data_IF_556239946077
#
_entry.id   IF_556239946077
#
_cell.length_a   1.000
_cell.length_b   1.000
_cell.length_c   1.000
_cell.angle_alpha   90.00
_cell.angle_beta   90.00
_cell.angle_gamma   90.00
#
_symmetry.space_group_name_H-M   'P 1'
#
loop_
_entity.id
_entity.type
_entity.pdbx_description
1 polymer ?
#
# COMPACT_ATOMS: atom_id res chain seq x y z
N UNK A 1 1.87 -18.82 24.00
CA UNK A 1 0.83 -18.61 23.14
C UNK A 1 1.00 -17.69 21.79
N UNK A 2 2.14 -18.22 20.78
CA UNK A 2 2.14 -17.40 19.53
C UNK A 2 1.23 -17.53 18.63
N UNK A 3 0.50 -16.82 18.06
CA UNK A 3 -0.68 -16.99 16.93
C UNK A 3 -0.82 -15.60 15.95
N UNK A 4 -0.76 -16.40 14.71
CA UNK A 4 -0.72 -15.76 13.55
C UNK A 4 -1.65 -15.90 12.21
N UNK A 5 -2.70 -15.22 12.03
CA UNK A 5 -3.89 -15.78 10.49
C UNK A 5 -3.78 -14.36 10.00
N UNK A 6 -4.24 -14.66 8.93
CA UNK A 6 -5.23 -13.99 7.74
C UNK A 6 -5.82 -14.33 7.20
N UNK A 7 -7.08 -13.91 6.55
CA UNK A 7 -8.48 -14.30 5.42
C UNK A 7 -8.74 -13.47 5.09
N UNK A 8 -8.79 -13.54 3.67
CA UNK A 8 -9.35 -12.70 2.49
C UNK A 8 -10.28 -13.51 1.91
N UNK A 9 -11.01 -12.81 0.89
CA UNK A 9 -12.47 -13.62 -0.19
C UNK A 9 -12.95 -12.02 -0.97
N UNK A 10 -12.66 -12.66 -2.23
CA UNK A 10 -13.02 -11.90 -3.42
C UNK A 10 -13.36 -12.20 -4.33
N UNK A 11 -14.24 -11.62 -4.96
CA UNK A 11 -15.00 -12.61 -6.31
C UNK A 11 -14.40 -13.58 -7.17
N UNK A 12 -12.94 -13.07 -7.32
CA UNK A 12 -11.84 -13.59 -8.00
C UNK A 12 -10.05 -14.25 -7.15
N UNK A 13 -10.63 -14.63 -6.19
CA UNK A 13 -9.33 -14.47 -5.04
C UNK A 13 -9.93 -15.41 -3.59
N UNK A 14 -9.53 -16.15 -3.00
CA UNK A 14 -9.71 -16.87 -1.67
C UNK A 14 -8.23 -16.96 -1.07
N UNK A 15 -8.06 -16.67 -0.12
CA UNK A 15 -6.88 -16.94 0.95
C UNK A 15 -7.79 -16.97 2.30
N UNK A 16 -6.99 -18.13 3.35
CA UNK A 16 -6.79 -18.22 4.90
C UNK A 16 -5.35 -18.83 5.35
N UNK A 17 -5.26 -18.33 6.20
CA UNK A 17 -4.34 -19.07 6.83
C UNK A 17 -4.20 -18.79 8.47
N UNK A 18 -3.74 -19.60 9.51
CA UNK A 18 -3.88 -19.72 10.73
C UNK A 18 -3.08 -20.37 11.59
N UNK A 19 -2.09 -19.55 12.06
CA UNK A 19 -0.37 -20.60 12.74
C UNK A 19 -0.86 -20.63 14.09
N UNK A 20 -0.23 -21.98 15.17
CA UNK A 20 -0.19 -21.67 16.56
C UNK A 20 1.21 -22.00 16.88
N UNK A 21 2.13 -21.24 17.40
CA UNK A 21 3.17 -21.45 17.66
C UNK A 21 4.38 -21.82 16.39
N UNK A 22 4.09 -20.96 15.46
CA UNK A 22 4.88 -20.37 14.26
C UNK A 22 6.83 -20.03 14.38
N UNK A 23 6.92 -20.97 13.75
CA UNK A 23 8.84 -20.76 13.43
C UNK A 23 9.10 -19.18 13.10
N UNK A 24 9.86 -18.59 13.01
CA UNK A 24 9.94 -17.17 12.44
C UNK A 24 10.14 -17.19 11.21
N UNK A 25 10.67 -17.93 10.40
CA UNK A 25 10.41 -18.37 8.83
C UNK A 25 8.37 -18.36 8.14
N UNK A 26 7.78 -19.17 9.08
CA UNK A 26 6.50 -19.19 8.54
C UNK A 26 5.93 -17.85 8.95
N UNK A 27 5.83 -17.30 10.38
CA UNK A 27 5.80 -15.35 10.43
C UNK A 27 6.27 -14.73 8.96
N UNK A 28 7.51 -14.83 8.54
CA UNK A 28 8.02 -13.96 7.46
C UNK A 28 7.25 -14.33 6.53
N UNK A 29 6.73 -15.74 6.15
CA UNK A 29 6.10 -16.12 4.97
C UNK A 29 4.68 -15.83 4.76
N UNK A 30 4.35 -15.98 6.00
CA UNK A 30 2.93 -15.14 6.38
C UNK A 30 2.32 -13.48 5.73
N UNK A 31 3.15 -13.07 6.22
CA UNK A 31 3.77 -11.31 6.23
C UNK A 31 4.10 -10.79 4.76
N UNK A 32 4.55 -11.93 4.04
CA UNK A 32 4.85 -11.86 2.53
C UNK A 32 3.97 -12.25 1.69
N UNK A 33 2.87 -12.97 2.06
CA UNK A 33 1.84 -13.21 1.65
C UNK A 33 0.95 -12.38 2.06
N UNK A 34 0.74 -11.94 3.37
CA UNK A 34 -0.71 -10.98 3.25
C UNK A 34 -0.36 -9.57 2.87
N UNK A 35 0.91 -9.31 2.89
CA UNK A 35 1.19 -8.05 2.03
C UNK A 35 1.06 -7.81 0.50
N UNK A 36 1.39 -9.19 0.05
CA UNK A 36 1.24 -9.35 -1.40
C UNK A 36 -0.24 -9.49 -2.02
N UNK A 37 -1.16 -10.27 -1.33
CA UNK A 37 -2.47 -9.96 -1.25
C UNK A 37 -2.79 -8.83 -0.91
N UNK A 38 -2.65 -7.94 -0.22
CA UNK A 38 -3.33 -6.92 0.47
C UNK A 38 -3.20 -5.50 -0.58
N UNK A 39 -1.67 -5.92 -0.80
CA UNK A 39 -1.21 -4.47 -2.19
C UNK A 39 -2.09 -5.11 -3.57
N UNK A 40 -2.08 -6.21 -3.64
CA UNK A 40 -2.73 -6.54 -5.31
C UNK A 40 -4.16 -5.80 -4.44
N UNK A 41 -4.86 -6.22 -3.88
CA UNK A 41 -6.48 -6.34 -3.68
C UNK A 41 -7.14 -4.29 -3.68
N UNK A 42 -6.02 -3.52 -2.81
CA UNK A 42 -6.78 -2.27 -1.69
C UNK A 42 -7.24 -1.35 -3.61
N UNK A 43 -7.13 -1.44 -4.28
CA UNK A 43 -7.37 -0.87 -5.47
C UNK A 43 -8.39 -1.36 -5.89
N UNK A 44 -9.29 -2.97 -6.02
CA UNK A 44 -10.32 -3.34 -6.86
C UNK A 44 -11.42 -2.50 -6.34
N UNK A 45 -11.43 -2.16 -5.18
CA UNK A 45 -12.22 -1.41 -4.33
C UNK A 45 -12.38 -0.05 -4.03
N UNK A 46 -10.77 0.75 -4.94
CA UNK A 46 -11.21 2.35 -4.94
C UNK A 46 -12.16 2.75 -6.08
N UNK A 47 -12.97 4.04 -5.83
CA UNK A 47 -13.54 4.60 -6.76
C UNK A 47 -12.42 5.02 -8.27
N UNK A 48 -11.83 4.07 -9.17
CA UNK A 48 -11.18 4.40 -10.11
C UNK A 48 -11.29 4.03 -11.35
N UNK A 49 -11.26 3.95 -12.95
CA UNK A 49 -11.14 3.03 -13.64
C UNK A 49 -9.87 2.91 -13.79
N UNK A 50 -9.81 1.42 -13.01
CA UNK A 50 -8.56 1.02 -13.07
C UNK A 50 -8.01 0.42 -14.75
N UNK A 51 -8.87 0.12 -15.29
CA UNK A 51 -8.46 -0.10 -16.80
C UNK A 51 -8.02 0.73 -17.60
N UNK A 52 -8.54 2.30 -17.67
CA UNK A 52 -7.78 3.43 -18.15
C UNK A 52 -6.65 3.63 -17.55
N UNK A 53 -6.12 4.04 -16.25
CA UNK A 53 -5.09 4.03 -15.37
C UNK A 53 -3.57 2.92 -16.26
N UNK A 54 -4.29 1.94 -15.92
CA UNK A 54 -3.54 0.39 -16.74
C UNK A 54 -3.24 0.79 -18.26
N UNK A 55 -3.99 1.27 -18.81
CA UNK A 55 -4.19 1.58 -19.82
C UNK A 55 -3.04 2.97 -20.70
N UNK A 56 -2.80 3.89 -20.11
CA UNK A 56 -1.77 4.88 -20.34
C UNK A 56 -0.87 4.58 -18.75
N UNK A 57 -0.75 3.41 -18.18
CA UNK A 57 0.38 3.60 -17.13
C UNK A 57 1.55 2.85 -18.23
N UNK A 58 3.22 3.64 -18.31
CA UNK A 58 4.10 2.81 -18.53
C UNK A 58 4.53 1.39 -18.32
N UNK A 59 4.90 0.70 -19.09
CA UNK A 59 4.98 -1.15 -19.28
C UNK A 59 6.83 -1.24 -19.09
N UNK A 60 7.60 -0.86 -17.88
CA UNK A 60 8.87 -1.28 -17.74
C UNK A 60 9.04 -2.88 -18.11
N UNK A 61 10.32 -3.35 -18.72
CA UNK A 61 9.91 -4.50 -18.82
C UNK A 61 10.76 -5.63 -17.88
N UNK A 62 11.88 -4.64 -17.06
CA UNK A 62 13.13 -4.56 -16.08
C UNK A 62 13.50 -3.81 -15.05
N UNK A 63 13.99 -4.14 -14.08
CA UNK A 63 14.16 -3.08 -12.89
C UNK A 63 15.08 -1.67 -13.64
N UNK A 64 15.80 -1.60 -14.29
CA UNK A 64 16.35 -0.78 -15.03
C UNK A 64 15.29 0.31 -16.21
N UNK A 65 14.63 -0.14 -16.66
CA UNK A 65 13.33 0.44 -17.19
C UNK A 65 12.55 0.91 -16.26
N UNK A 66 12.26 0.26 -15.55
CA UNK A 66 11.70 1.37 -14.31
C UNK A 66 12.18 2.28 -13.78
N UNK A 67 13.34 2.45 -13.05
CA UNK A 67 14.31 3.05 -12.65
C UNK A 67 14.04 4.40 -13.50
N UNK A 68 14.53 4.22 -14.88
CA UNK A 68 14.60 5.53 -16.27
C UNK A 68 12.68 5.86 -15.95
N UNK A 69 11.68 4.96 -16.12
CA UNK A 69 10.35 5.71 -16.37
C UNK A 69 10.08 6.50 -14.73
N UNK A 70 10.56 6.04 -13.52
CA UNK A 70 10.43 6.99 -12.36
C UNK A 70 11.12 7.78 -12.42
N UNK A 71 12.19 8.61 -12.80
CA UNK A 71 13.13 9.28 -13.44
C UNK A 71 12.63 10.20 -14.00
N UNK A 72 12.00 9.93 -14.49
CA UNK A 72 10.96 11.36 -15.44
C UNK A 72 9.76 11.44 -14.85
N UNK A 73 9.18 11.06 -13.78
CA UNK A 73 8.40 11.15 -13.57
C UNK A 73 7.65 13.38 -13.07
N UNK A 74 7.03 13.40 -13.41
CA UNK A 74 6.35 15.05 -13.46
C UNK A 74 4.53 14.85 -12.47
N UNK A 75 5.05 14.51 -11.05
CA UNK A 75 3.54 14.18 -10.24
C UNK A 75 2.48 15.03 -10.58
N UNK A 76 2.95 16.22 -10.84
CA UNK A 76 1.84 17.36 -10.38
C UNK A 76 0.72 17.45 -11.75
N UNK A 77 1.74 17.33 -12.68
CA UNK A 77 0.88 16.83 -14.54
C UNK A 77 0.21 15.49 -14.37
N UNK A 78 0.54 14.55 -13.42
CA UNK A 78 0.12 13.19 -13.47
C UNK A 78 -0.73 13.45 -13.05
N UNK A 79 -0.44 13.46 -11.29
CA UNK A 79 -2.23 13.93 -10.45
C UNK A 79 -3.08 14.80 -11.17
N UNK A 80 -3.04 15.78 -12.13
CA UNK A 80 -3.93 16.41 -12.79
C UNK A 80 -4.86 15.19 -13.62
N UNK A 81 -3.77 14.56 -14.34
CA UNK A 81 -4.45 13.61 -15.57
C UNK A 81 -5.27 12.27 -15.04
N UNK A 82 -4.67 11.92 -13.99
CA UNK A 82 -5.01 11.05 -13.61
C UNK A 82 -6.47 11.06 -12.17
N UNK A 83 -6.99 12.29 -12.08
CA UNK A 83 -8.07 12.69 -11.51
C UNK A 83 -9.50 12.92 -12.42
N UNK A 84 -9.33 12.98 -13.60
CA UNK A 84 -10.43 12.52 -14.45
C UNK A 84 -10.55 10.67 -14.11
N UNK A 85 -10.03 9.81 -13.95
CA UNK A 85 -10.33 8.36 -13.73
C UNK A 85 -10.99 8.34 -12.46
N UNK A 86 -11.05 8.88 -11.62
CA UNK A 86 -11.68 8.21 -10.51
C UNK A 86 -13.01 9.27 -10.86
N UNK A 87 -13.94 7.91 -10.35
CA UNK A 87 -15.60 7.29 -10.31
C UNK A 87 -16.33 8.19 -8.97
N UNK A 88 -15.78 8.46 -8.51
CA UNK A 88 -16.40 8.87 -7.10
C UNK A 88 -16.77 10.46 -7.53
N UNK A 89 -18.12 10.83 -7.17
CA UNK A 89 -18.85 12.12 -7.41
C UNK A 89 -18.30 12.62 -6.37
N UNK A 90 -17.50 14.05 -6.13
CA UNK A 90 -17.49 14.60 -4.92
C UNK A 90 -18.47 15.70 -4.80
N UNK A 91 -19.51 16.37 -4.05
CA UNK A 91 -20.66 16.98 -4.55
C UNK A 91 -19.96 18.29 -3.92
N UNK A 92 -19.86 19.60 -5.44
CA UNK A 92 -20.11 20.81 -4.46
C UNK A 92 -20.63 21.39 -3.85
N UNK A 93 -20.49 22.26 -2.74
CA UNK A 93 -20.92 22.78 -1.83
C UNK A 93 -20.68 24.46 -1.65
N UNK A 94 -21.83 25.21 -1.17
CA UNK A 94 -21.57 26.42 -1.20
C UNK A 94 -21.20 26.85 0.27
N UNK A 95 -21.35 26.02 1.19
CA UNK A 95 -20.72 25.79 2.28
C UNK A 95 -19.27 25.83 2.08
N UNK A 96 -18.44 26.59 2.82
CA UNK A 96 -17.21 26.54 2.83
C UNK A 96 -16.38 25.82 3.15
N UNK A 97 -17.25 25.43 4.77
CA UNK A 97 -16.54 24.13 5.15
C UNK A 97 -16.33 22.83 4.54
N UNK A 98 -17.78 22.43 3.98
CA UNK A 98 -17.99 21.21 3.22
C UNK A 98 -16.85 21.02 1.61
N UNK A 99 -16.54 22.82 1.36
CA UNK A 99 -15.94 23.04 -0.21
C UNK A 99 -14.72 22.79 0.20
N UNK A 100 -14.08 22.85 1.52
CA UNK A 100 -12.91 22.71 1.97
C UNK A 100 -12.24 21.07 2.37
N UNK A 101 -13.63 20.00 2.47
CA UNK A 101 -13.73 18.99 2.71
C UNK A 101 -13.66 17.79 1.39
N UNK A 102 -14.30 18.68 0.05
CA UNK A 102 -15.02 18.08 -0.89
C UNK A 102 -13.10 18.32 -1.75
N UNK A 103 -12.44 19.21 -1.59
CA UNK A 103 -11.34 19.45 -2.44
C UNK A 103 -10.04 18.52 -1.58
N UNK A 104 -9.61 18.12 -0.21
CA UNK A 104 -9.26 17.50 0.51
C UNK A 104 -9.32 16.18 -0.15
N UNK A 105 -10.90 15.50 -0.47
CA UNK A 105 -11.02 14.36 -0.52
C UNK A 105 -11.37 13.94 -2.33
N UNK A 106 -10.86 14.97 -2.80
CA UNK A 106 -10.54 15.12 -4.40
C UNK A 106 -9.51 14.51 -4.54
N UNK A 107 -8.57 15.52 -4.26
CA UNK A 107 -6.83 15.55 -3.76
C UNK A 107 -6.59 14.16 -3.44
N UNK A 108 -7.18 13.24 -2.46
CA UNK A 108 -6.66 12.38 -1.56
C UNK A 108 -6.93 10.78 -2.78
N UNK A 109 -8.15 11.23 -3.49
CA UNK A 109 -8.67 10.32 -4.76
C UNK A 109 -7.57 10.71 -6.07
N UNK A 110 -7.32 11.82 -6.22
CA UNK A 110 -6.31 11.63 -7.07
C UNK A 110 -5.23 11.03 -7.05
N UNK A 111 -4.44 10.86 -5.69
CA UNK A 111 -3.45 10.17 -5.41
C UNK A 111 -3.16 9.17 -5.09
N UNK A 112 -4.52 8.12 -5.02
CA UNK A 112 -4.93 7.18 -4.87
C UNK A 112 -4.95 6.40 -6.39
N UNK A 113 -4.92 7.54 -7.10
CA UNK A 113 -4.84 7.18 -8.71
C UNK A 113 -3.17 7.14 -9.33
N UNK A 114 -2.41 7.94 -8.62
CA UNK A 114 -1.35 8.17 -8.75
C UNK A 114 -0.40 6.76 -8.26
N UNK A 115 -0.60 6.22 -7.05
CA UNK A 115 -0.32 5.18 -6.17
C UNK A 115 -0.86 3.83 -7.17
N UNK A 116 -2.09 4.16 -7.62
CA UNK A 116 -2.52 2.76 -8.99
C UNK A 116 -1.63 2.64 -10.14
N UNK A 117 -0.92 3.86 -10.41
CA UNK A 117 -0.03 4.21 -11.88
C UNK A 117 1.16 3.96 -11.72
N UNK A 118 1.59 4.08 -10.48
CA UNK A 118 3.11 3.87 -9.93
C UNK A 118 2.82 1.90 -9.72
N UNK A 119 2.15 1.34 -8.69
CA UNK A 119 1.97 0.22 -9.24
C UNK A 119 2.26 -0.69 -9.94
N UNK A 120 1.28 -0.27 -11.29
CA UNK A 120 0.96 -1.01 -12.57
C UNK A 120 2.85 -0.32 -13.27
N UNK A 121 3.63 0.29 -13.15
CA UNK A 121 4.84 0.23 -13.19
C UNK A 121 5.81 -0.80 -12.68
N UNK A 122 5.62 -0.79 -11.45
CA UNK A 122 6.23 -1.91 -10.63
C UNK A 122 6.33 -3.26 -11.31
N UNK A 123 4.69 -3.33 -11.28
CA UNK A 123 3.83 -5.10 -11.59
C UNK A 123 4.45 -5.44 -12.69
N UNK A 124 4.77 -4.19 -13.82
CA UNK A 124 5.41 -4.48 -15.04
C UNK A 124 6.46 -4.72 -15.27
N UNK A 125 7.62 -4.29 -14.40
CA UNK A 125 8.98 -4.55 -14.48
C UNK A 125 9.46 -5.33 -13.52
N UNK A 126 8.79 -5.83 -12.36
CA UNK A 126 9.20 -6.62 -11.05
C UNK A 126 7.70 -7.42 -10.63
N UNK A 127 7.26 -8.25 -11.85
CA UNK A 127 6.11 -9.06 -11.46
C UNK A 127 5.94 -9.63 -9.96
N UNK A 128 4.71 -9.48 -9.06
CA UNK A 128 4.76 -9.95 -7.85
C UNK A 128 4.03 -11.54 -8.17
N UNK A 129 4.47 -12.49 -8.01
CA UNK A 129 3.71 -13.62 -7.30
C UNK A 129 2.93 -13.61 -6.02
N UNK A 130 1.72 -14.20 -6.24
CA UNK A 130 0.91 -14.23 -5.21
C UNK A 130 0.45 -15.67 -5.07
N UNK A 131 0.47 -16.08 -3.34
CA UNK A 131 0.69 -17.34 -3.03
C UNK A 131 -0.80 -18.07 -3.96
N UNK A 132 -0.54 -19.23 -3.84
CA UNK A 132 -1.64 -20.16 -4.15
C UNK A 132 -2.82 -20.05 -3.76
N UNK A 133 -4.19 -19.83 -4.19
CA UNK A 133 -5.18 -20.44 -3.45
C UNK A 133 -5.51 -21.65 -2.79
N UNK A 134 -6.05 -21.92 -2.04
CA UNK A 134 -6.42 -23.70 -0.69
C UNK A 134 -7.52 -23.98 -0.91
N UNK A 135 -8.79 -23.12 -1.08
CA UNK A 135 -9.83 -23.20 -0.79
C UNK A 135 -11.07 -22.41 -1.91
N UNK A 136 -12.07 -22.64 -2.18
CA UNK A 136 -13.20 -22.10 -2.89
C UNK A 136 -13.53 -20.67 -1.90
N UNK A 137 -13.83 -19.68 -2.87
CA UNK A 137 -14.10 -18.40 -1.89
C UNK A 137 -15.26 -18.90 -1.00
N UNK A 138 -15.06 -18.05 0.46
CA UNK A 138 -16.39 -18.31 1.22
C UNK A 138 -16.67 -17.00 1.33
N UNK A 139 -18.14 -16.80 1.73
CA UNK A 139 -18.45 -15.62 2.13
C UNK A 139 -17.94 -14.67 3.50
N UNK A 140 -16.73 -14.04 3.27
CA UNK A 140 -16.18 -12.95 3.83
C UNK A 140 -15.19 -12.14 3.48
N UNK A 141 -15.00 -10.78 3.31
CA UNK A 141 -14.09 -10.23 2.70
C UNK A 141 -13.44 -9.13 3.74
N UNK A 142 -11.83 -10.21 3.59
CA UNK A 142 -10.89 -9.67 4.59
C UNK A 142 -10.28 -9.37 6.07
N UNK A 143 -10.06 -10.58 6.77
CA UNK A 143 -9.51 -10.50 8.11
C UNK A 143 -8.18 -11.41 8.39
N UNK A 144 -7.38 -9.97 9.08
CA UNK A 144 -6.21 -10.10 9.14
C UNK A 144 -6.41 -10.17 11.25
N UNK A 145 -5.34 -11.34 11.65
CA UNK A 145 -5.50 -11.50 12.93
C UNK A 145 -4.48 -12.44 13.87
N UNK A 146 -3.13 -11.39 13.72
CA UNK A 146 -1.80 -11.90 14.38
C UNK A 146 -2.06 -11.33 15.83
N UNK A 147 -0.83 -12.25 16.96
CA UNK A 147 -0.65 -12.09 17.80
C UNK A 147 0.77 -13.24 18.28
N UNK A 148 1.55 -12.63 17.93
CA UNK A 148 3.27 -13.76 18.07
C UNK A 148 4.23 -13.26 19.11
N UNK A 149 3.28 -12.89 20.28
CA UNK A 149 3.57 -12.43 21.39
C UNK A 149 4.65 -11.68 21.43
N UNK A 150 4.58 -10.70 21.15
CA UNK A 150 2.92 -9.34 21.31
C UNK A 150 3.17 -8.77 19.97
N UNK A 151 3.72 -9.06 18.89
CA UNK A 151 3.22 -8.47 17.57
C UNK A 151 1.74 -8.54 17.59
N UNK A 152 0.69 -8.03 17.83
CA UNK A 152 -0.59 -8.33 18.17
C UNK A 152 -1.00 -7.07 16.99
N UNK A 153 -1.83 -7.74 15.70
CA UNK A 153 -2.51 -6.97 15.10
C UNK A 153 -3.93 -7.65 14.30
N UNK A 154 -5.09 -6.91 14.33
CA UNK A 154 -6.50 -7.68 14.49
C UNK A 154 -7.03 -6.36 13.17
N UNK A 155 -7.06 -6.76 12.06
CA UNK A 155 -7.74 -5.81 11.06
C UNK A 155 -8.74 -6.68 10.26
N UNK A 156 -10.08 -6.14 10.46
CA UNK A 156 -11.34 -7.50 9.82
C UNK A 156 -12.42 -5.78 9.25
N UNK A 157 -12.86 -6.97 8.27
CA UNK A 157 -14.38 -6.88 7.64
C UNK A 157 -14.58 -8.25 7.24
N UNK A 158 -16.43 -8.53 6.36
CA UNK A 158 -17.26 -7.95 6.61
C UNK A 158 -17.92 -8.67 7.84
N UNK A 159 -19.33 -8.47 7.89
CA UNK A 159 -20.27 -9.61 8.54
C UNK A 159 -21.53 -10.71 7.46
N UNK A 160 -21.34 -9.51 6.70
CA UNK A 160 -23.10 -10.49 5.51
C UNK A 160 -22.66 -10.37 4.64
N UNK A 161 -21.58 -9.46 4.06
CA UNK A 161 -21.09 -8.71 2.72
C UNK A 161 -22.03 -7.62 2.41
N UNK A 162 -22.24 -6.59 3.60
CA UNK A 162 -22.72 -5.03 4.09
C UNK A 162 -21.36 -4.26 3.97
N UNK A 163 -20.17 -4.85 3.46
CA UNK A 163 -19.08 -4.20 3.66
C UNK A 163 -19.39 -2.93 2.43
N UNK A 164 -18.77 -1.89 2.43
CA UNK A 164 -18.78 -0.57 1.56
C UNK A 164 -16.97 -0.91 1.20
N UNK A 165 -16.74 -0.51 -0.26
CA UNK A 165 -15.33 -0.62 -0.54
C UNK A 165 -14.41 0.45 -0.52
N UNK A 166 -14.60 0.99 0.17
CA UNK A 166 -13.97 2.40 1.02
C UNK A 166 -13.84 1.63 2.51
N UNK A 167 -14.10 0.90 3.20
CA UNK A 167 -13.63 0.45 4.03
C UNK A 167 -13.04 -0.81 3.82
N UNK A 168 -13.57 -1.58 3.03
CA UNK A 168 -11.97 -2.62 2.25
C UNK A 168 -10.86 -2.48 1.78
N UNK A 169 -10.54 -1.02 0.79
CA UNK A 169 -9.79 -0.31 0.60
C UNK A 169 -8.82 -0.21 1.85
N UNK A 170 -9.29 0.47 2.86
CA UNK A 170 -8.70 1.28 4.15
C UNK A 170 -7.91 0.40 4.91
N UNK A 171 -9.35 -1.28 4.73
CA UNK A 171 -8.63 -2.25 5.41
C UNK A 171 -7.07 -3.05 5.32
N UNK A 172 -7.37 -3.16 3.91
CA UNK A 172 -6.26 -3.61 2.89
C UNK A 172 -5.12 -2.30 3.19
N UNK A 173 -5.53 -1.22 2.98
CA UNK A 173 -4.26 -0.58 3.12
C UNK A 173 -3.52 -0.44 4.49
N UNK A 174 -4.37 -0.73 5.56
CA UNK A 174 -4.19 -0.99 6.95
C UNK A 174 -3.24 -2.02 7.24
N UNK A 175 -3.21 -3.14 6.29
CA UNK A 175 -3.01 -4.20 6.53
C UNK A 175 -1.37 -4.03 5.59
N UNK A 176 -1.28 -3.69 4.51
CA UNK A 176 0.03 -3.37 3.75
C UNK A 176 0.84 -3.04 4.75
N UNK A 177 0.12 -1.90 4.96
CA UNK A 177 1.66 -0.61 6.02
C UNK A 177 1.81 -1.20 7.11
N UNK A 178 1.36 -2.50 7.74
CA UNK A 178 1.60 -2.88 9.29
C UNK A 178 2.94 -3.84 8.82
N UNK A 179 2.26 -4.38 7.43
CA UNK A 179 3.05 -6.16 7.35
C UNK A 179 4.32 -5.11 6.80
N UNK A 180 4.71 -4.38 5.34
CA UNK A 180 5.49 -3.77 5.15
C UNK A 180 6.95 -3.08 6.19
N UNK A 181 6.03 -2.48 7.30
CA UNK A 181 6.98 -2.27 8.42
C UNK A 181 7.34 -3.17 8.99
N UNK A 182 6.57 -4.97 8.92
CA UNK A 182 6.93 -5.78 10.18
C UNK A 182 8.07 -6.34 9.22
N UNK A 183 7.79 -6.45 7.86
CA UNK A 183 9.16 -7.31 6.64
C UNK A 183 10.50 -6.67 7.00
N UNK A 184 10.52 -5.34 6.75
CA UNK A 184 12.12 -4.72 7.53
C UNK A 184 12.73 -5.13 9.05
N UNK A 185 11.58 -5.61 9.59
CA UNK A 185 12.45 -5.95 11.26
C UNK A 185 12.80 -7.67 10.91
N UNK A 186 12.33 -8.23 10.23
CA UNK A 186 12.52 -9.42 10.00
C UNK A 186 13.08 -9.71 8.73
N UNK A 187 13.94 -9.32 8.12
CA UNK A 187 14.99 -9.55 6.64
C UNK A 187 15.68 -8.61 6.97
N UNK A 188 17.53 -9.12 7.23
CA UNK A 188 18.34 -8.15 7.59
C UNK A 188 18.77 -7.67 6.48
N UNK A 189 18.72 -7.70 4.95
CA UNK A 189 18.80 -6.90 3.80
C UNK A 189 17.64 -5.64 3.30
N UNK A 190 16.55 -6.07 3.97
CA UNK A 190 16.01 -4.97 3.81
C UNK A 190 16.52 -4.03 5.20
N UNK A 191 16.44 -4.83 6.06
CA UNK A 191 16.96 -3.72 7.29
C UNK A 191 18.35 -3.27 6.82
N UNK A 192 19.40 -3.78 6.08
CA UNK A 192 20.75 -2.68 5.75
C UNK A 192 20.15 -1.64 4.85
N UNK A 193 19.28 -2.12 3.91
CA UNK A 193 18.99 -1.02 2.85
C UNK A 193 18.09 -0.03 3.72
N UNK A 194 17.30 0.02 4.34
CA UNK A 194 16.80 1.17 5.41
C UNK A 194 17.76 2.16 5.86
N UNK A 195 18.79 1.59 6.62
CA UNK A 195 19.87 2.20 7.13
C UNK A 195 20.75 2.70 6.23
N UNK A 196 21.04 2.55 4.63
CA UNK A 196 21.61 3.00 3.92
C UNK A 196 20.71 4.20 3.29
N UNK A 197 19.03 3.82 3.02
CA UNK A 197 18.90 5.01 2.41
C UNK A 197 18.27 6.33 3.38
N UNK A 198 18.31 5.94 5.21
CA UNK A 198 18.29 7.21 5.76
C UNK A 198 17.14 8.03 6.00
N UNK A 199 16.81 9.29 5.96
CA UNK A 199 14.97 9.67 5.66
C UNK A 199 15.15 11.24 4.86
N UNK A 200 15.48 10.44 3.13
CA UNK A 200 15.30 11.30 2.41
C UNK A 200 14.07 12.58 2.11
N UNK A 201 14.63 13.17 1.24
CA UNK A 201 13.55 14.56 1.19
C UNK A 201 12.55 14.37 0.23
N UNK A 202 11.15 14.05 0.10
CA UNK A 202 10.36 13.39 -0.64
C UNK A 202 10.22 14.57 -1.57
N UNK A 203 11.02 14.24 -2.73
CA UNK A 203 10.52 14.98 -3.79
C UNK A 203 11.63 14.32 -4.95
N UNK A 204 11.26 14.49 -6.21
CA UNK A 204 11.45 13.50 -7.68
C UNK A 204 12.96 13.37 -7.22
N UNK A 205 13.35 14.89 -7.13
CA UNK A 205 15.17 14.56 -6.95
C UNK A 205 15.54 13.62 -6.26
N UNK A 206 15.02 13.38 -5.44
CA UNK A 206 15.75 12.58 -4.22
C UNK A 206 15.43 10.88 -4.73
N UNK A 207 14.43 10.78 -5.33
CA UNK A 207 13.94 9.56 -5.68
C UNK A 207 14.98 9.34 -7.03
N UNK A 208 15.45 10.55 -8.04
CA UNK A 208 16.32 10.02 -9.05
C UNK A 208 17.59 9.85 -8.59
N UNK A 209 17.99 10.18 -7.01
CA UNK A 209 19.66 9.94 -6.44
C UNK A 209 19.38 8.92 -5.83
N UNK A 210 18.51 8.26 -5.43
CA UNK A 210 18.11 7.08 -4.49
C UNK A 210 17.94 5.65 -4.98
N UNK A 211 17.05 5.95 -6.40
CA UNK A 211 17.00 4.63 -7.15
C UNK A 211 17.90 3.87 -7.49
N UNK A 212 19.70 4.12 -7.71
CA UNK A 212 20.54 2.98 -7.87
C UNK A 212 20.57 2.24 -6.57
N UNK A 213 19.92 2.57 -5.37
CA UNK A 213 20.11 1.71 -4.20
C UNK A 213 19.21 0.55 -4.60
N UNK A 214 18.17 0.53 -5.13
CA UNK A 214 17.11 -0.54 -5.40
C UNK A 214 17.17 -1.18 -6.53
N UNK A 215 18.31 -0.57 -7.36
CA UNK A 215 18.54 -1.40 -8.91
C UNK A 215 19.75 -2.66 -8.55
N UNK A 216 20.50 -1.73 -7.14
CA UNK A 216 21.57 -2.50 -6.83
C UNK A 216 21.31 -3.74 -5.82
N UNK A 217 19.88 -3.83 -5.15
CA UNK A 217 19.49 -4.76 -4.55
C UNK A 217 19.86 -6.13 -4.59
N UNK A 218 19.96 -6.88 -4.04
CA UNK A 218 19.84 -8.31 -4.47
C UNK A 218 18.06 -8.72 -5.08
N UNK A 219 18.53 -9.59 -6.02
CA UNK A 219 17.04 -9.83 -6.69
C UNK A 219 15.82 -10.05 -6.16
N UNK A 220 16.34 -11.40 -5.15
CA UNK A 220 15.08 -11.77 -3.97
C UNK A 220 14.57 -10.26 -3.35
N UNK A 221 15.02 -9.36 -2.53
CA UNK A 221 14.59 -7.90 -2.15
C UNK A 221 14.06 -7.15 -3.27
N UNK A 222 14.83 -7.19 -4.36
CA UNK A 222 14.60 -5.80 -5.18
C UNK A 222 13.21 -4.93 -5.47
N UNK A 223 12.32 -5.66 -5.68
CA UNK A 223 10.52 -5.19 -5.95
C UNK A 223 11.02 -4.29 -4.67
N UNK A 224 10.83 -5.40 -3.17
CA UNK A 224 10.35 -4.47 -2.04
C UNK A 224 11.58 -3.13 -1.95
N UNK A 225 12.70 -3.19 -2.56
CA UNK A 225 13.98 -2.06 -1.97
C UNK A 225 13.21 -0.88 -2.96
N UNK A 226 12.74 -0.96 -4.27
CA UNK A 226 11.83 0.03 -4.73
C UNK A 226 10.81 0.31 -4.28
N UNK A 227 9.92 -0.31 -3.44
CA UNK A 227 8.64 -0.01 -3.03
C UNK A 227 9.20 0.91 -2.08
N UNK A 228 10.30 0.42 -1.50
CA UNK A 228 10.43 1.32 0.32
C UNK A 228 11.02 2.91 -0.61
N UNK A 229 11.74 2.75 -1.41
CA UNK A 229 12.53 3.67 -2.23
C UNK A 229 11.32 4.71 -2.69
N UNK A 230 10.82 4.58 -3.24
CA UNK A 230 9.31 5.15 -3.44
C UNK A 230 8.46 5.71 -2.62
N UNK A 231 8.50 4.84 -1.66
CA UNK A 231 7.92 5.29 -0.26
C UNK A 231 8.37 6.54 0.16
N UNK A 232 9.36 6.48 0.97
CA UNK A 232 10.22 7.47 1.29
C UNK A 232 10.52 8.81 0.75
N UNK A 233 10.78 8.45 -0.72
CA UNK A 233 10.79 9.43 -1.30
C UNK A 233 9.24 10.13 -1.57
N UNK A 234 8.09 10.02 -1.17
CA UNK A 234 6.96 10.47 -0.92
C UNK A 234 5.92 10.28 -2.38
N UNK A 235 6.58 9.18 -3.37
CA UNK A 235 5.73 8.66 -4.17
C UNK A 235 5.46 6.79 -4.11
N UNK A 236 4.95 6.42 -3.05
CA UNK A 236 4.54 4.96 -2.86
C UNK A 236 3.96 4.41 -4.19
N UNK A 237 3.78 3.27 -4.12
CA UNK A 237 3.17 2.23 -5.40
C UNK A 237 1.94 2.31 -4.58
N UNK A 238 1.45 2.58 -3.35
CA UNK A 238 0.73 1.70 -2.38
C UNK A 238 -0.25 2.75 -2.15
N UNK A 239 -1.78 2.56 -1.76
CA UNK A 239 -2.06 3.65 -0.53
C UNK A 239 -1.63 3.63 0.73
N UNK A 240 -1.36 4.88 1.41
CA UNK A 240 -0.77 4.87 3.14
C UNK A 240 -2.70 5.69 3.93
N UNK A 241 -2.26 4.63 4.67
CA UNK A 241 -3.51 5.27 5.57
C UNK A 241 -3.48 6.95 5.99
N UNK A 242 -2.73 7.51 5.80
CA UNK A 242 -2.73 9.13 5.79
C UNK A 242 -3.44 9.32 4.68
N UNK A 243 -3.57 9.32 3.42
CA UNK A 243 -4.08 9.33 2.24
C UNK A 243 -5.58 8.97 1.98
N UNK A 244 -5.92 7.78 2.98
CA UNK A 244 -6.63 7.05 3.53
C UNK A 244 -7.68 8.02 4.31
N UNK A 245 -7.42 8.41 5.21
CA UNK A 245 -7.93 9.46 6.04
C UNK A 245 -8.08 10.90 5.63
N UNK A 246 -7.40 11.64 4.62
CA UNK A 246 -7.54 12.68 3.77
C UNK A 246 -9.00 11.94 2.61
N UNK A 247 -9.43 11.02 2.28
CA UNK A 247 -10.43 10.50 1.26
C UNK A 247 -11.43 10.52 1.68
N UNK A 248 -11.71 9.72 3.12
CA UNK A 248 -12.20 8.97 3.55
C UNK A 248 -12.53 9.02 5.35
N UNK A 249 -12.87 10.72 5.40
CA UNK A 249 -12.58 11.04 6.78
C UNK A 249 -13.47 10.64 8.02
N UNK A 250 -14.61 10.10 7.34
CA UNK A 250 -15.65 9.19 8.16
C UNK A 250 -15.52 7.80 8.92
N UNK A 251 -14.39 7.08 8.08
CA UNK A 251 -14.09 5.93 8.81
C UNK A 251 -13.40 5.96 9.97
N UNK A 252 -13.04 7.32 10.52
CA UNK A 252 -12.42 7.34 11.47
C UNK A 252 -11.01 6.48 12.08
N UNK A 253 -10.27 6.09 10.59
CA UNK A 253 -9.05 5.23 11.23
C UNK A 253 -8.21 6.52 12.14
N UNK A 254 -7.11 5.67 12.82
CA UNK A 254 -6.74 6.15 14.11
C UNK A 254 -5.03 6.56 13.15
N UNK A 255 -4.82 7.77 13.43
CA UNK A 255 -3.46 8.31 12.56
C UNK A 255 -2.35 7.47 13.61
N UNK A 256 -1.28 6.90 13.06
CA UNK A 256 -0.04 6.16 13.39
C UNK A 256 0.21 7.17 15.05
N UNK A 257 0.75 6.57 15.94
CA UNK A 257 1.08 7.46 17.44
C UNK A 257 2.37 7.14 16.64
N UNK A 258 2.89 7.93 16.51
CA UNK A 258 4.17 8.75 16.25
C UNK A 258 4.66 9.51 16.88
N UNK A 259 5.69 9.84 17.91
CA UNK A 259 5.88 11.20 18.56
C UNK A 259 6.04 12.24 17.66
N UNK A 260 5.55 12.80 16.84
CA UNK A 260 5.99 14.35 16.03
C UNK A 260 5.64 15.37 17.11
N UNK A 261 6.75 15.54 17.44
CA UNK A 261 6.50 16.56 18.08
C UNK A 261 7.32 16.58 19.99
N UNK A 262 7.85 15.37 20.23
CA UNK A 262 8.66 14.94 21.08
C UNK A 262 9.77 16.16 20.90
N UNK A 263 9.64 17.24 21.44
CA UNK A 263 10.96 18.08 21.47
C UNK A 263 11.41 17.75 22.91
N UNK A 264 12.58 17.20 23.45
CA UNK A 264 13.39 16.84 24.37
C UNK A 264 13.18 18.20 25.10
N UNK A 265 12.53 17.82 26.23
CA UNK A 265 12.45 19.27 27.26
C UNK A 265 13.98 18.93 27.82
N UNK A 266 15.13 19.91 28.06
CA UNK A 266 15.95 20.06 28.65
C UNK A 266 15.21 20.66 29.69
#
# INVERSE_FOLDING_TARGET
MQFASFQASFPDYAYVNELREPSLDAITNLVADARSIAAQKMFDYAPLDLKAIAGIAPKPKNAQELSHALSELKPSSLEQRLSAFVTETVPDSKDESKLKKAIVRRKALSRIALYYYLKTMVDSALPRQLPKTTTKPLKKEVRLAINTSEWTAVKKVATDGSAKNNEITAVLSSIHDTLSRKQAQTDAALEELVNKLGEPRKSVAALQTTLPIALNAPPEIKRTAFEIIMAACGYPPYIDTQTIGDAWPELKITKPRGNYGGKKKK
#
